data_IF_385187739195
#
_entry.id   IF_385187739195
#
_cell.length_a   1.000
_cell.length_b   1.000
_cell.length_c   1.000
_cell.angle_alpha   90.00
_cell.angle_beta   90.00
_cell.angle_gamma   90.00
#
_symmetry.space_group_name_H-M   'P 1'
#
loop_
_entity.id
_entity.type
_entity.pdbx_description
1 polymer ?
#
# COMPACT_ATOMS: atom_id res chain seq x y z
N UNK A 1 7.13 21.60 11.57
CA UNK A 1 6.41 20.43 11.01
C UNK A 1 5.62 19.19 12.31
N UNK A 2 4.34 19.27 12.33
CA UNK A 2 3.70 18.04 12.95
C UNK A 2 3.83 17.15 12.85
N UNK A 3 3.73 15.49 13.81
CA UNK A 3 3.89 14.64 13.28
C UNK A 3 3.12 13.77 13.09
N UNK A 4 2.86 13.03 12.31
CA UNK A 4 1.54 12.13 12.23
C UNK A 4 2.51 10.55 12.92
N UNK A 5 1.46 9.85 14.05
CA UNK A 5 2.01 9.17 14.79
C UNK A 5 0.87 7.96 14.75
N UNK A 6 -0.16 8.44 14.58
CA UNK A 6 -1.33 7.57 14.98
C UNK A 6 -2.40 7.65 13.92
N UNK A 7 -2.94 6.27 13.54
CA UNK A 7 -4.10 6.25 12.44
C UNK A 7 -4.97 7.73 12.38
N UNK A 8 -5.33 8.23 13.49
CA UNK A 8 -6.31 9.16 13.31
C UNK A 8 -5.32 10.47 13.34
N UNK A 9 -4.62 10.59 13.56
CA UNK A 9 -3.96 11.57 12.78
C UNK A 9 -3.75 11.87 11.51
N UNK A 10 -3.49 10.50 10.90
CA UNK A 10 -3.18 10.79 9.58
C UNK A 10 -4.17 10.69 8.69
N UNK A 11 -5.86 10.16 9.24
CA UNK A 11 -7.28 10.22 8.54
C UNK A 11 -7.69 12.10 8.81
N UNK A 12 -7.52 13.03 9.84
CA UNK A 12 -7.56 13.98 10.23
C UNK A 12 -6.85 14.81 9.17
N UNK A 13 -5.35 14.42 8.89
CA UNK A 13 -4.51 15.00 7.87
C UNK A 13 -5.58 14.96 6.17
N UNK A 14 -6.10 13.38 6.04
CA UNK A 14 -6.99 13.10 4.61
C UNK A 14 -7.80 14.26 4.58
N UNK A 15 -8.75 14.30 5.32
CA UNK A 15 -9.78 15.05 5.73
C UNK A 15 -9.99 16.69 6.10
N UNK A 16 -8.72 17.27 6.04
CA UNK A 16 -8.20 18.68 6.62
C UNK A 16 -7.96 19.10 5.30
N UNK A 17 -7.00 18.47 4.26
CA UNK A 17 -6.88 18.66 3.38
C UNK A 17 -7.45 18.47 1.99
N UNK A 18 -8.79 17.75 2.09
CA UNK A 18 -9.83 16.90 1.25
C UNK A 18 -9.17 16.16 0.43
N UNK A 19 -8.12 16.06 0.77
CA UNK A 19 -7.47 14.40 -0.10
C UNK A 19 -8.11 13.02 -0.10
N UNK A 20 -8.88 13.13 -1.85
CA UNK A 20 -10.04 12.08 -2.11
C UNK A 20 -9.15 10.47 -1.90
N UNK A 21 -9.02 10.65 -0.91
CA UNK A 21 -8.50 8.82 -0.59
C UNK A 21 -8.44 8.39 0.57
N UNK A 22 -10.07 8.35 1.11
CA UNK A 22 -10.47 8.02 2.40
C UNK A 22 -9.72 6.77 3.05
N UNK A 23 -8.92 6.47 4.27
CA UNK A 23 -8.78 5.67 4.67
C UNK A 23 -9.69 5.21 6.15
N UNK A 24 -9.47 3.87 6.49
CA UNK A 24 -10.47 3.23 7.14
C UNK A 24 -9.10 3.24 8.34
N UNK A 25 -9.45 3.31 9.70
CA UNK A 25 -8.13 3.46 11.15
C UNK A 25 -7.21 1.87 10.04
N UNK A 26 -8.33 0.96 10.16
CA UNK A 26 -7.20 -0.20 10.17
C UNK A 26 -6.16 -0.07 8.67
N UNK A 27 -6.36 0.50 7.58
CA UNK A 27 -5.91 0.85 6.33
C UNK A 27 -4.61 1.94 6.84
N UNK A 28 -5.12 2.73 7.70
CA UNK A 28 -3.98 3.96 7.70
C UNK A 28 -3.05 3.47 9.22
N UNK A 29 -3.51 2.44 9.95
CA UNK A 29 -2.64 1.83 10.93
C UNK A 29 -1.91 0.90 10.18
N UNK A 30 -2.00 0.31 9.11
CA UNK A 30 -1.21 -0.58 8.41
C UNK A 30 -0.10 0.33 7.51
N UNK A 31 -0.45 1.15 7.00
CA UNK A 31 0.29 2.19 6.76
C UNK A 31 1.42 2.59 6.91
N UNK A 32 1.00 3.46 8.10
CA UNK A 32 2.10 3.84 9.21
C UNK A 32 2.72 2.79 10.23
N UNK A 33 2.30 1.91 10.12
CA UNK A 33 3.11 0.36 10.49
C UNK A 33 4.33 0.05 9.97
N UNK A 34 3.85 -0.02 8.60
CA UNK A 34 5.18 -0.47 7.37
C UNK A 34 5.72 0.54 7.35
N UNK A 35 5.76 2.16 7.23
CA UNK A 35 6.31 3.37 6.94
C UNK A 35 7.50 3.09 8.26
N UNK A 36 6.77 2.71 9.76
CA UNK A 36 7.76 2.99 10.82
C UNK A 36 8.64 1.65 10.58
N UNK A 37 8.48 0.56 9.88
CA UNK A 37 9.31 -0.94 10.07
C UNK A 37 10.09 -0.12 8.81
N UNK A 38 9.75 0.42 7.96
CA UNK A 38 11.36 0.75 7.33
C UNK A 38 11.87 2.02 7.63
N UNK A 39 11.76 2.45 8.80
CA UNK A 39 13.08 3.45 9.20
C UNK A 39 12.02 4.62 9.24
N UNK A 40 11.09 4.89 8.35
CA UNK A 40 10.36 6.14 8.45
C UNK A 40 9.32 6.53 9.14
N UNK A 41 9.47 8.58 9.70
CA UNK A 41 8.47 9.09 9.94
C UNK A 41 7.32 9.18 9.04
N UNK A 42 6.28 9.80 9.80
CA UNK A 42 5.34 10.68 9.03
C UNK A 42 5.45 12.68 9.71
N UNK A 43 5.81 13.32 8.85
CA UNK A 43 5.60 14.91 9.19
C UNK A 43 4.76 15.92 8.02
N UNK A 44 4.07 16.67 8.39
CA UNK A 44 3.19 17.79 7.76
C UNK A 44 3.57 18.92 7.98
N UNK A 45 3.51 19.48 7.08
CA UNK A 45 4.07 21.20 7.35
C UNK A 45 2.98 22.37 7.75
N UNK A 46 1.96 21.39 8.06
CA UNK A 46 0.26 21.91 8.28
C UNK A 46 -0.44 23.30 7.06
N UNK A 47 0.40 22.86 5.70
CA UNK A 47 -0.51 23.66 4.70
C UNK A 47 -0.58 22.03 3.15
N UNK A 48 -0.80 21.38 3.78
CA UNK A 48 -0.77 20.08 2.97
C UNK A 48 -0.15 18.90 2.99
N UNK A 49 1.79 19.76 2.38
CA UNK A 49 2.87 18.92 2.32
C UNK A 49 2.74 17.58 3.18
N UNK A 50 2.84 16.67 2.76
CA UNK A 50 3.38 15.51 3.47
C UNK A 50 5.07 15.19 3.51
N UNK A 51 5.81 14.99 4.22
CA UNK A 51 7.15 14.54 3.97
C UNK A 51 7.32 13.07 4.95
N UNK A 52 8.55 11.82 4.24
CA UNK A 52 9.23 11.24 4.91
C UNK A 52 10.00 11.52 5.78
N UNK A 53 10.21 11.15 6.82
CA UNK A 53 11.93 11.58 7.59
C UNK A 53 12.46 10.36 7.84
N UNK A 54 13.59 10.23 7.73
CA UNK A 54 14.36 8.90 7.60
C UNK A 54 14.81 9.21 9.36
N UNK A 55 15.01 8.26 10.10
CA UNK A 55 15.00 7.69 11.26
C UNK A 55 16.42 7.72 11.82
N UNK A 56 17.40 7.53 10.79
CA UNK A 56 18.88 7.13 11.04
C UNK A 56 19.27 8.56 10.85
N UNK A 57 18.94 8.80 9.61
CA UNK A 57 20.03 9.96 9.34
C UNK A 57 18.98 11.82 9.41
N UNK A 58 17.94 11.93 9.35
CA UNK A 58 16.98 12.81 9.64
C UNK A 58 16.85 13.29 8.53
N UNK A 59 17.02 13.24 7.23
CA UNK A 59 16.74 13.39 5.93
C UNK A 59 15.27 13.50 6.01
N UNK A 60 14.90 14.30 5.16
CA UNK A 60 13.29 15.07 5.27
C UNK A 60 13.24 15.19 4.00
N UNK A 61 11.99 14.32 3.55
CA UNK A 61 11.86 14.18 1.75
C UNK A 61 10.48 14.38 1.63
N UNK A 62 10.11 15.18 0.28
CA UNK A 62 8.46 15.68 0.26
C UNK A 62 8.17 14.21 -0.11
N UNK A 63 6.50 14.02 0.33
CA UNK A 63 5.81 12.75 -0.34
C UNK A 63 4.55 12.88 -0.43
N UNK A 64 3.43 12.17 -0.67
CA UNK A 64 2.37 11.89 -0.72
C UNK A 64 1.61 10.85 -0.02
N UNK A 65 0.37 10.75 0.08
CA UNK A 65 -0.24 9.26 0.70
C UNK A 65 -0.09 8.13 -0.11
N UNK A 66 -0.27 8.50 -1.51
CA UNK A 66 -0.06 7.53 -2.61
C UNK A 66 1.20 6.65 -2.26
N UNK A 67 2.12 7.62 -2.82
CA UNK A 67 3.71 7.16 -2.65
C UNK A 67 4.14 6.28 -1.47
N UNK A 68 3.44 6.53 -0.12
CA UNK A 68 3.05 6.19 0.95
C UNK A 68 2.93 4.55 0.81
N UNK A 69 1.75 4.94 0.54
CA UNK A 69 0.65 3.16 0.43
C UNK A 69 1.26 2.34 -0.35
N UNK A 70 2.43 3.02 -1.64
CA UNK A 70 3.40 2.53 -2.58
C UNK A 70 4.36 1.83 -1.69
N UNK A 71 4.97 2.52 -1.28
CA UNK A 71 6.03 2.29 -0.32
C UNK A 71 5.54 0.88 1.03
N UNK A 72 4.26 1.20 1.35
CA UNK A 72 4.03 0.20 2.93
C UNK A 72 3.71 -0.99 1.60
N UNK A 73 2.80 -0.92 0.36
CA UNK A 73 2.72 -1.95 -0.24
C UNK A 73 4.10 -2.83 -0.37
N UNK A 74 5.33 -1.93 -0.71
CA UNK A 74 6.69 -2.96 -1.26
C UNK A 74 6.92 -3.54 -0.33
N UNK A 75 7.15 -2.82 0.98
CA UNK A 75 7.62 -3.25 2.34
C UNK A 75 7.24 -4.63 2.50
N UNK A 76 5.96 -4.72 2.25
CA UNK A 76 5.01 -5.90 2.59
C UNK A 76 5.69 -7.10 1.89
N UNK A 77 5.41 -6.84 0.37
CA UNK A 77 5.94 -8.02 -0.21
C UNK A 77 6.96 -8.50 -0.30
N UNK A 78 8.04 -7.60 0.16
CA UNK A 78 9.22 -7.74 0.07
C UNK A 78 9.65 -8.99 0.93
N UNK A 79 9.30 -8.67 2.57
CA UNK A 79 8.85 -9.05 3.94
C UNK A 79 8.02 -10.91 3.35
N UNK A 80 7.16 -10.67 2.31
CA UNK A 80 6.67 -11.58 2.17
C UNK A 80 7.55 -13.18 1.35
N UNK A 81 7.98 -12.32 0.75
CA UNK A 81 9.40 -12.77 -0.29
C UNK A 81 10.03 -13.59 0.18
N UNK A 82 11.27 -12.45 1.44
CA UNK A 82 12.23 -13.09 2.34
C UNK A 82 11.63 -14.50 2.76
N UNK A 83 10.71 -14.47 3.58
CA UNK A 83 9.99 -15.38 4.72
C UNK A 83 9.35 -16.57 3.81
N UNK A 84 9.25 -16.43 2.57
CA UNK A 84 8.88 -17.38 1.46
C UNK A 84 10.69 -18.22 0.77
N UNK A 85 11.39 -17.54 0.77
CA UNK A 85 12.52 -18.03 0.59
C UNK A 85 13.25 -18.66 1.28
N UNK A 86 13.12 -18.45 2.59
CA UNK A 86 13.91 -18.61 4.04
C UNK A 86 12.96 -19.98 4.28
N UNK A 87 11.59 -20.04 3.83
CA UNK A 87 11.37 -21.47 4.59
C UNK A 87 11.20 -22.13 3.40
N UNK A 88 12.47 -22.15 2.79
CA UNK A 88 13.10 -23.79 2.28
C UNK A 88 13.63 -24.01 3.39
N UNK A 89 14.53 -23.68 4.21
CA UNK A 89 15.54 -23.64 4.38
C UNK A 89 15.10 -24.32 6.08
N UNK A 90 13.71 -23.91 6.49
CA UNK A 90 13.25 -24.02 8.01
C UNK A 90 12.92 -25.31 8.13
N UNK A 91 12.89 -25.75 9.47
CA UNK A 91 12.07 -27.32 10.12
C UNK A 91 11.19 -27.27 11.37
N UNK A 92 10.51 -28.03 11.34
CA UNK A 92 10.40 -27.89 13.14
C UNK A 92 9.42 -27.12 13.98
N UNK A 93 9.67 -26.41 14.79
CA UNK A 93 8.89 -25.03 15.29
C UNK A 93 9.09 -23.87 14.66
N UNK A 94 10.25 -23.74 13.91
CA UNK A 94 10.87 -22.56 13.34
C UNK A 94 9.57 -22.21 12.10
N UNK A 95 9.40 -23.35 11.58
CA UNK A 95 8.64 -23.44 10.25
C UNK A 95 7.57 -23.09 10.76
N UNK A 96 6.72 -23.27 11.82
CA UNK A 96 5.40 -23.10 12.05
C UNK A 96 5.51 -21.79 12.40
N UNK A 97 6.96 -20.80 13.24
CA UNK A 97 6.40 -19.50 13.74
C UNK A 97 6.35 -18.75 12.37
N UNK A 98 7.44 -18.82 11.41
CA UNK A 98 7.10 -18.37 10.32
C UNK A 98 5.94 -18.85 9.35
N UNK A 99 5.47 -19.90 9.15
CA UNK A 99 3.97 -19.74 8.70
C UNK A 99 2.92 -18.73 9.32
N UNK A 100 3.10 -18.66 10.99
CA UNK A 100 2.17 -17.59 11.25
C UNK A 100 2.45 -16.55 10.91
N UNK A 101 3.46 -15.50 10.99
CA UNK A 101 4.12 -14.85 10.25
C UNK A 101 3.72 -14.70 8.77
N UNK A 102 3.75 -15.26 7.91
CA UNK A 102 3.42 -15.24 6.84
C UNK A 102 1.78 -14.94 6.61
N UNK A 103 1.08 -15.56 7.23
CA UNK A 103 -0.52 -15.77 7.33
C UNK A 103 -0.96 -14.27 7.98
N UNK A 104 0.05 -13.57 8.82
CA UNK A 104 -0.28 -12.16 9.63
C UNK A 104 0.28 -10.87 8.07
N UNK A 105 1.32 -11.68 7.30
CA UNK A 105 1.49 -10.52 6.45
C UNK A 105 0.82 -10.61 4.98
N UNK A 106 0.32 -11.91 5.02
CA UNK A 106 -1.03 -11.91 3.97
C UNK A 106 -2.30 -11.46 4.21
N UNK A 107 -2.43 -11.16 5.22
CA UNK A 107 -4.11 -10.40 5.76
C UNK A 107 -3.59 -9.34 5.95
N UNK A 108 -2.55 -8.79 6.06
CA UNK A 108 -2.16 -7.06 5.93
C UNK A 108 -1.68 -6.76 4.28
N UNK A 109 -1.44 -7.59 3.82
CA UNK A 109 -1.48 -7.27 1.47
C UNK A 109 -2.84 -7.09 1.23
N UNK A 110 -3.74 -7.87 1.97
CA UNK A 110 -5.10 -7.25 1.50
C UNK A 110 -5.78 -6.36 1.91
N UNK A 111 -5.20 -5.81 3.25
CA UNK A 111 -5.57 -4.06 3.52
C UNK A 111 -4.81 -3.36 3.10
N UNK A 112 -3.54 -3.45 2.84
CA UNK A 112 -2.83 -2.42 2.23
C UNK A 112 -3.52 -2.29 0.51
N UNK A 113 -3.83 -3.42 -0.13
CA UNK A 113 -4.03 -3.47 -1.29
C UNK A 113 -5.58 -2.32 -1.67
N UNK A 114 -6.52 -2.95 -0.68
CA UNK A 114 -7.71 -2.48 -0.54
C UNK A 114 -7.13 -1.04 -0.89
N UNK A 115 -6.20 -0.17 0.10
CA UNK A 115 -6.01 1.18 0.09
C UNK A 115 -5.40 1.81 -1.29
N UNK A 116 -4.39 0.10 -2.09
CA UNK A 116 -4.16 1.07 -2.64
C UNK A 116 -4.81 1.00 -3.86
N UNK A 117 -5.69 0.56 -4.32
CA UNK A 117 -6.60 0.15 -5.23
C UNK A 117 -7.32 1.53 -5.13
N UNK A 118 -7.24 2.28 -4.81
CA UNK A 118 -7.98 3.62 -4.46
C UNK A 118 -6.69 4.67 -5.03
N UNK A 119 -5.76 4.65 -5.04
CA UNK A 119 -4.64 5.21 -5.33
C UNK A 119 -4.32 5.73 -7.13
N UNK A 120 -3.74 6.74 -7.50
CA UNK A 120 -3.69 7.22 -8.11
C UNK A 120 -2.64 6.35 -9.72
N UNK A 121 -1.95 5.37 -8.39
CA UNK A 121 -0.92 4.38 -9.45
C UNK A 121 -1.94 3.32 -9.85
N UNK A 122 -2.29 2.73 -9.31
CA UNK A 122 -3.65 1.85 -9.75
C UNK A 122 -4.62 2.40 -10.73
N UNK A 123 -5.00 3.23 -10.64
CA UNK A 123 -5.99 4.08 -11.97
C UNK A 123 -5.23 4.07 -13.08
N UNK A 124 -3.31 4.41 -13.20
CA UNK A 124 -2.95 4.85 -14.58
C UNK A 124 -2.59 3.79 -14.87
N UNK A 125 -2.65 2.28 -13.45
CA UNK A 125 -2.03 0.94 -14.41
C UNK A 125 -3.29 0.08 -15.11
N UNK A 126 -4.34 0.77 -14.84
CA UNK A 126 -5.92 -0.05 -15.51
C UNK A 126 -5.50 0.90 -16.44
N UNK A 127 -5.61 2.54 -16.63
CA UNK A 127 -5.62 2.93 -17.95
C UNK A 127 -4.56 2.18 -19.05
N UNK A 128 -2.99 1.82 -18.76
CA UNK A 128 -2.02 1.43 -19.46
C UNK A 128 -2.94 -0.26 -19.98
N UNK A 129 -3.33 -1.23 -18.59
CA UNK A 129 -3.10 -1.92 -18.99
C UNK A 129 -5.00 -2.01 -20.30
N UNK A 130 -5.67 -1.05 -20.14
CA UNK A 130 -6.84 -1.27 -20.59
C UNK A 130 -6.43 -0.36 -22.17
N UNK A 131 -5.48 0.34 -22.10
CA UNK A 131 -5.63 0.91 -23.58
C UNK A 131 -4.63 -0.06 -24.65
N UNK A 132 -4.09 -1.38 -23.58
CA UNK A 132 -3.36 -1.82 -24.02
C UNK A 132 -4.08 -2.96 -25.13
N UNK A 133 -5.35 -3.65 -24.17
CA UNK A 133 -6.17 -4.53 -24.65
C UNK A 133 -7.44 -3.68 -25.77
N UNK A 134 -7.27 -3.80 -26.80
CA UNK A 134 -8.74 -3.38 -27.90
C UNK A 134 -9.87 -4.50 -26.89
N UNK A 135 -10.46 -4.01 -26.49
CA UNK A 135 -11.93 -3.88 -26.12
C UNK A 135 -12.60 -5.23 -27.30
N UNK A 136 -11.97 -6.21 -26.80
CA UNK A 136 -12.89 -7.59 -28.00
C UNK A 136 -14.39 -7.46 -27.49
N UNK A 137 -15.17 -6.58 -28.29
CA UNK A 137 -16.26 -6.79 -28.62
C UNK A 137 -16.56 -7.96 -29.35
N UNK A 138 -17.20 -9.47 -28.37
CA UNK A 138 -17.44 -10.31 -28.77
C UNK A 138 -19.04 -10.22 -29.43
N UNK A 139 -19.37 -9.29 -30.44
CA UNK A 139 -20.55 -9.50 -31.35
C UNK A 139 -20.76 -10.47 -31.57
N UNK A 140 -21.31 -11.60 -30.94
CA UNK A 140 -22.07 -12.50 -31.47
C UNK A 140 -23.28 -12.85 -32.46
N UNK A 141 -22.69 -12.30 -33.17
CA UNK A 141 -23.25 -12.11 -35.08
C UNK A 141 -24.53 -13.07 -34.82
N UNK A 142 -25.53 -12.32 -34.70
CA UNK A 142 -26.86 -12.85 -35.31
C UNK A 142 -27.13 -14.10 -36.87
N UNK A 143 -26.63 -14.46 -36.71
CA UNK A 143 -27.33 -15.40 -38.06
C UNK A 143 -28.31 -15.63 -38.50
N UNK A 144 -28.67 -14.63 -39.55
CA UNK A 144 -29.77 -14.32 -40.34
C UNK A 144 -29.50 -15.63 -41.18
N UNK A 145 -30.32 -16.62 -40.91
CA UNK A 145 -30.43 -17.65 -42.09
C UNK A 145 -31.87 -17.45 -43.17
N UNK A 146 -31.76 -17.28 -44.19
CA UNK A 146 -32.40 -16.93 -45.41
C UNK A 146 -32.87 -18.58 -45.84
#
# INVERSE_FOLDING_TARGET
MGRIDTPDELREYLDEFDILLPLTAEEAEKVLEYIKNSGYTLETDGYGQLYRTDLENGECLETDIDHMIDDACESNYEMISDIRDYFVFCGGKERDNLFQVLQGLLSDEKILNTAFSRTYFQKELQVRLHGVLPAVEITAGRRVIR
#
